data_IF_415837842530
#
_entry.id   IF_415837842530
#
_cell.length_a   1.000
_cell.length_b   1.000
_cell.length_c   1.000
_cell.angle_alpha   90.00
_cell.angle_beta   90.00
_cell.angle_gamma   90.00
#
_symmetry.space_group_name_H-M   'P 1'
#
loop_
_entity.id
_entity.type
_entity.pdbx_description
1 polymer ?
#
# COMPACT_ATOMS: atom_id res chain seq x y z
N UNK A 1 -6.73 -7.19 11.79
CA UNK A 1 -5.40 -6.37 10.73
C UNK A 1 -4.78 -7.36 10.11
N UNK A 2 -3.91 -8.07 11.41
CA UNK A 2 -2.87 -9.01 10.91
C UNK A 2 -2.84 -9.87 9.35
N UNK A 3 -3.66 -11.02 9.37
CA UNK A 3 -4.05 -11.27 8.32
C UNK A 3 -4.57 -10.67 6.91
N UNK A 4 -4.72 -9.36 7.08
CA UNK A 4 -4.93 -8.67 6.00
C UNK A 4 -3.61 -7.91 5.48
N UNK A 5 -2.95 -7.75 6.34
CA UNK A 5 -1.21 -7.54 6.04
C UNK A 5 -0.83 -8.47 5.73
N UNK A 6 -0.64 -9.79 5.86
CA UNK A 6 -0.18 -11.28 5.29
C UNK A 6 -0.49 -11.64 4.20
N UNK A 7 -2.15 -11.52 4.17
CA UNK A 7 -2.58 -11.53 2.27
C UNK A 7 -2.41 -10.46 1.77
N UNK A 8 -1.91 -9.02 1.53
CA UNK A 8 -1.36 -8.04 0.77
C UNK A 8 0.02 -8.34 0.73
N UNK A 9 1.03 -8.64 1.76
CA UNK A 9 2.35 -9.24 1.80
C UNK A 9 2.37 -10.15 0.61
N UNK A 10 1.81 -11.42 0.88
CA UNK A 10 1.77 -12.51 -0.20
C UNK A 10 1.38 -12.45 -1.42
N UNK A 11 0.55 -11.45 -1.78
CA UNK A 11 0.06 -10.61 -3.48
C UNK A 11 1.00 -10.20 -3.92
N UNK A 12 2.00 -9.63 -3.30
CA UNK A 12 3.32 -8.50 -3.34
C UNK A 12 4.06 -9.42 -3.22
N UNK A 13 4.16 -10.68 -2.89
CA UNK A 13 5.94 -11.33 -2.64
C UNK A 13 6.77 -11.12 -3.80
N UNK A 14 6.17 -11.73 -4.58
CA UNK A 14 6.83 -12.07 -6.42
C UNK A 14 7.59 -10.82 -6.80
N UNK A 15 7.35 -9.32 -5.90
CA UNK A 15 7.63 -8.08 -6.75
C UNK A 15 9.31 -7.55 -5.47
N UNK A 16 9.27 -8.42 -4.29
CA UNK A 16 9.98 -8.38 -3.67
C UNK A 16 11.22 -9.36 -3.45
N UNK A 17 12.14 -8.81 -3.00
CA UNK A 17 13.79 -9.44 -3.19
C UNK A 17 13.68 -10.43 -1.94
N UNK A 18 12.81 -10.19 -0.68
CA UNK A 18 12.47 -11.20 0.49
C UNK A 18 11.01 -10.47 1.38
N UNK A 19 10.62 -11.87 1.68
CA UNK A 19 9.35 -11.71 2.35
C UNK A 19 8.86 -10.33 3.43
N UNK A 20 10.29 -10.60 4.23
CA UNK A 20 10.33 -9.49 5.16
C UNK A 20 10.32 -8.24 4.91
N UNK A 21 10.63 -7.86 3.41
CA UNK A 21 10.62 -6.26 2.67
C UNK A 21 9.19 -6.34 2.09
N UNK A 22 8.80 -7.14 1.55
CA UNK A 22 7.07 -7.37 1.17
C UNK A 22 6.38 -7.05 2.53
N UNK A 23 6.63 -7.27 3.73
CA UNK A 23 5.63 -7.56 4.70
C UNK A 23 5.98 -5.85 5.50
N UNK A 24 7.02 -5.10 5.45
CA UNK A 24 7.02 -3.78 5.73
C UNK A 24 6.16 -3.01 4.78
N UNK A 25 6.56 -3.14 3.44
CA UNK A 25 5.33 -2.83 2.34
C UNK A 25 4.57 -2.88 2.43
N UNK A 26 3.84 -4.32 3.33
CA UNK A 26 2.21 -4.32 3.19
C UNK A 26 1.70 -3.57 4.55
N UNK A 27 2.37 -3.44 5.33
CA UNK A 27 2.11 -2.61 6.98
C UNK A 27 1.95 -1.14 5.83
N UNK A 28 2.70 -0.26 5.04
CA UNK A 28 2.62 0.72 5.10
C UNK A 28 1.32 0.79 3.64
N UNK A 29 0.60 0.09 2.80
CA UNK A 29 -0.47 -0.03 2.22
C UNK A 29 -1.62 -0.27 3.03
N UNK A 30 -1.63 -1.35 3.70
CA UNK A 30 -3.14 -1.05 4.79
C UNK A 30 -3.07 0.45 5.61
N UNK A 31 -2.41 0.83 6.00
CA UNK A 31 -2.13 1.84 6.52
C UNK A 31 -2.66 3.13 6.00
N UNK A 32 -2.34 3.36 4.45
CA UNK A 32 -2.34 3.98 3.58
C UNK A 32 -4.19 3.54 3.23
N UNK A 33 -4.74 2.35 3.24
CA UNK A 33 -6.11 2.19 3.15
C UNK A 33 -7.13 2.49 3.88
N UNK A 34 -6.60 2.17 5.22
CA UNK A 34 -7.17 3.22 6.20
C UNK A 34 -7.32 4.41 6.36
N UNK A 35 -6.69 5.32 6.07
CA UNK A 35 -6.27 6.68 5.80
C UNK A 35 -7.53 7.29 4.98
N UNK A 36 -7.06 6.94 3.65
CA UNK A 36 -8.05 6.69 2.09
C UNK A 36 -9.70 6.20 2.80
N UNK A 37 -9.84 5.72 4.02
CA UNK A 37 -11.27 5.52 4.10
C UNK A 37 -12.23 6.66 4.70
N UNK A 38 -11.22 7.33 5.31
CA UNK A 38 -11.25 8.71 5.96
C UNK A 38 -11.19 9.94 5.57
N UNK A 39 -10.44 9.97 4.52
CA UNK A 39 -10.08 11.41 3.90
C UNK A 39 -9.78 10.93 2.46
N UNK A 40 -9.13 11.76 1.44
CA UNK A 40 -8.17 12.18 0.88
C UNK A 40 -7.19 12.64 1.01
N UNK A 41 -6.30 11.43 0.85
CA UNK A 41 -4.67 11.01 1.02
C UNK A 41 -3.71 11.71 -0.31
N UNK A 42 -2.78 12.23 -0.05
CA UNK A 42 -1.85 12.50 -1.39
C UNK A 42 -0.75 11.18 -0.81
N UNK A 43 0.04 10.29 -1.51
CA UNK A 43 0.92 9.87 -1.36
C UNK A 43 1.69 9.72 -2.57
N UNK A 44 2.94 8.97 -1.83
CA UNK A 44 4.03 8.58 -3.44
C UNK A 44 4.38 6.99 -3.21
N UNK A 45 4.54 6.57 -4.68
CA UNK A 45 4.75 5.43 -4.42
C UNK A 45 6.27 5.28 -5.37
N UNK A 46 7.35 4.38 -5.28
CA UNK A 46 8.34 3.76 -6.46
C UNK A 46 7.63 2.42 -7.07
N UNK A 47 7.35 2.65 -8.49
CA UNK A 47 7.36 2.04 -9.59
C UNK A 47 8.13 1.09 -9.45
N UNK A 48 8.00 -0.67 -9.87
CA UNK A 48 9.08 -1.74 -10.15
C UNK A 48 10.74 -0.73 -11.54
N UNK A 49 10.29 -0.08 -11.76
CA UNK A 49 10.85 0.69 -12.92
C UNK A 49 11.94 1.91 -12.06
N UNK A 50 11.84 2.20 -10.43
CA UNK A 50 12.43 2.64 -9.69
C UNK A 50 12.34 4.28 -9.90
N UNK A 51 11.09 4.75 -10.27
CA UNK A 51 9.97 6.00 -10.65
C UNK A 51 9.42 6.35 -9.57
N UNK A 52 9.55 7.48 -8.91
CA UNK A 52 8.71 7.58 -8.06
C UNK A 52 7.84 8.49 -8.81
N UNK A 53 6.17 8.40 -8.23
CA UNK A 53 4.83 8.70 -8.79
C UNK A 53 3.88 9.32 -7.51
N UNK A 54 3.61 10.30 -7.75
CA UNK A 54 2.42 10.92 -6.42
C UNK A 54 1.19 10.82 -6.78
N UNK A 55 0.13 10.34 -6.00
CA UNK A 55 -1.18 10.19 -6.46
C UNK A 55 -1.93 10.68 -5.58
N UNK A 56 -3.25 11.49 -5.36
CA UNK A 56 -4.21 11.80 -4.30
C UNK A 56 -5.01 10.54 -4.98
N UNK A 57 -5.99 10.14 -3.61
CA UNK A 57 -6.97 9.45 -3.28
C UNK A 57 -7.83 9.06 -2.44
N UNK A 58 -8.92 8.74 -2.28
CA UNK A 58 -9.84 8.53 -1.67
C UNK A 58 -10.67 7.03 -1.58
N UNK A 59 -10.89 6.37 -0.71
CA UNK A 59 -11.92 4.95 -0.58
C UNK A 59 -12.88 5.36 -0.22
N UNK A 60 -13.25 6.68 0.41
CA UNK A 60 -14.37 6.70 0.73
C UNK A 60 -15.02 7.02 -0.54
N UNK A 61 -16.63 7.03 -0.35
CA UNK A 61 -17.69 7.07 -1.14
C UNK A 61 -17.39 8.66 -1.02
N UNK A 62 -17.30 9.56 -2.10
CA UNK A 62 -17.77 11.43 -2.03
C UNK A 62 -18.98 11.21 -2.54
N UNK A 63 -20.29 10.80 -1.47
CA UNK A 63 -21.38 11.35 -2.16
C UNK A 63 -21.63 12.82 -2.18
#
# INVERSE_FOLDING_TARGET
>A
MKSLVFKTAWQIAKNFSSFSRALSYAWKVVKLRIKMLSKVVEFKYEKVDGSIRTAIGTLALLM
#
